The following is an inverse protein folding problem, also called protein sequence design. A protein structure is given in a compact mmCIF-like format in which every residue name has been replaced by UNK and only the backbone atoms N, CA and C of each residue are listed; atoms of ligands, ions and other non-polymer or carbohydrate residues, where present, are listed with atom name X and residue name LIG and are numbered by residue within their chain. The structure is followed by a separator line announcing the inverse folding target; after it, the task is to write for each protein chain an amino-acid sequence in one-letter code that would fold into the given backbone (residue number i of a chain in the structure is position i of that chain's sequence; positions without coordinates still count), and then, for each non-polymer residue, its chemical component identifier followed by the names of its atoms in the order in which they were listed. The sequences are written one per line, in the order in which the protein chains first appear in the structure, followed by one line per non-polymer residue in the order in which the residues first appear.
data_IF_727963765041
#
_entry.id   IF_727963765041
#
_cell.length_a   1.000
_cell.length_b   1.000
_cell.length_c   1.000
_cell.angle_alpha   90.00
_cell.angle_beta   90.00
_cell.angle_gamma   90.00
#
_symmetry.space_group_name_H-M   'P 1'
#
loop_
_entity.id
_entity.type
_entity.pdbx_description
1 polymer ?
#
# COMPACT_ATOMS: atom_id res chain seq x y z
N UNK A 1 49.39 -35.87 31.40
CA UNK A 1 49.21 -35.21 33.35
C UNK A 1 47.88 -34.58 33.20
N UNK A 2 47.19 -35.13 34.18
CA UNK A 2 46.02 -33.67 35.04
C UNK A 2 44.39 -34.83 33.72
N UNK A 3 43.79 -35.51 34.31
CA UNK A 3 42.84 -35.94 34.38
C UNK A 3 41.16 -35.17 34.68
N UNK A 4 39.83 -35.46 34.13
CA UNK A 4 38.82 -35.54 34.44
C UNK A 4 38.03 -34.05 34.43
N UNK A 5 36.39 -34.16 35.14
CA UNK A 5 35.27 -34.61 34.69
C UNK A 5 34.10 -33.94 34.12
N UNK A 6 33.85 -34.55 33.00
CA UNK A 6 32.40 -35.81 32.96
C UNK A 6 31.72 -34.21 34.16
N UNK A 7 30.52 -34.47 33.37
CA UNK A 7 28.87 -33.89 34.17
C UNK A 7 27.73 -34.32 33.20
N UNK A 8 27.21 -35.54 33.18
CA UNK A 8 25.86 -35.71 32.84
C UNK A 8 24.84 -35.51 34.28
N UNK A 9 23.86 -35.18 33.22
CA UNK A 9 22.59 -34.48 34.46
C UNK A 9 21.39 -34.06 33.44
N UNK A 10 20.77 -35.28 32.70
CA UNK A 10 19.42 -36.07 33.73
C UNK A 10 18.00 -35.03 32.89
N UNK A 11 16.91 -35.40 32.07
CA UNK A 11 16.21 -35.34 31.60
C UNK A 11 14.93 -35.69 32.66
N UNK A 12 13.98 -34.74 32.79
CA UNK A 12 12.83 -35.23 33.32
C UNK A 12 11.76 -35.27 32.64
N UNK A 13 11.07 -36.49 32.39
CA UNK A 13 10.21 -37.13 31.73
C UNK A 13 9.06 -36.62 32.81
N UNK A 14 7.71 -37.05 32.31
CA UNK A 14 5.82 -37.02 32.67
C UNK A 14 5.58 -35.71 32.12
N UNK A 15 4.21 -35.49 31.94
CA UNK A 15 3.40 -36.48 32.18
C UNK A 15 2.00 -36.39 30.93
N UNK A 16 1.48 -37.83 30.72
CA UNK A 16 -0.07 -37.63 29.91
C UNK A 16 -0.91 -37.03 30.86
N UNK A 17 -1.99 -36.41 29.86
CA UNK A 17 -3.12 -36.42 30.46
C UNK A 17 -4.12 -36.15 29.09
N UNK A 18 -5.02 -37.07 29.13
CA UNK A 18 -6.19 -37.15 27.97
C UNK A 18 -7.11 -36.60 28.65
N UNK A 19 -7.90 -35.64 27.89
CA UNK A 19 -9.12 -35.48 28.03
C UNK A 19 -10.13 -35.57 26.90
N UNK A 20 -10.03 -36.76 26.17
CA UNK A 20 -11.79 -37.06 25.77
C UNK A 20 -12.94 -36.63 26.48
N UNK A 21 -13.28 -35.41 25.78
CA UNK A 21 -15.03 -35.29 26.06
C UNK A 21 -16.03 -35.57 25.02
N UNK A 22 -16.40 -36.70 24.84
CA UNK A 22 -17.71 -37.15 24.12
C UNK A 22 -18.67 -36.60 24.48
N UNK A 23 -19.07 -35.49 23.41
CA UNK A 23 -20.65 -35.52 23.27
C UNK A 23 -21.46 -35.81 22.21
N UNK A 24 -22.38 -36.80 22.26
CA UNK A 24 -23.26 -37.67 21.56
C UNK A 24 -24.49 -36.63 21.71
N UNK A 25 -25.39 -37.03 20.48
CA UNK A 25 -26.28 -36.70 20.04
C UNK A 25 -27.51 -35.44 20.01
N UNK A 26 -28.08 -34.59 19.43
CA UNK A 26 -29.44 -35.42 18.39
C UNK A 26 -29.60 -34.22 17.45
N UNK A 27 -29.80 -35.07 16.23
CA UNK A 27 -31.02 -35.57 15.57
C UNK A 27 -31.97 -34.38 14.82
N UNK A 28 -32.23 -34.75 13.43
CA UNK A 28 -33.51 -33.88 13.26
C UNK A 28 -34.45 -32.82 13.44
N UNK A 29 -34.36 -32.25 11.88
CA UNK A 29 -35.40 -31.25 12.02
C UNK A 29 -35.31 -30.89 10.43
N UNK A 30 -35.80 -31.49 9.61
CA UNK A 30 -36.29 -31.44 7.81
C UNK A 30 -37.65 -30.33 8.54
N UNK A 31 -37.41 -29.31 7.85
CA UNK A 31 -38.60 -28.59 7.50
C UNK A 31 -38.71 -27.85 6.51
N UNK A 32 -39.14 -28.46 5.56
CA UNK A 32 -39.96 -28.06 3.77
C UNK A 32 -40.61 -26.89 4.33
N UNK A 33 -40.20 -25.79 3.88
CA UNK A 33 -41.50 -24.32 3.20
C UNK A 33 -40.89 -24.02 1.60
N UNK A 34 -42.11 -24.11 0.99
CA UNK A 34 -42.48 -24.01 -0.71
C UNK A 34 -41.94 -22.59 -0.87
N UNK A 35 -41.76 -22.81 -2.30
CA UNK A 35 -41.68 -21.46 -3.08
C UNK A 35 -42.57 -21.06 -3.57
N UNK A 36 -43.46 -19.69 -2.64
CA UNK A 36 -44.37 -18.91 -3.61
C UNK A 36 -43.63 -17.92 -4.79
N UNK A 37 -43.87 -18.42 -6.20
CA UNK A 37 -44.35 -17.52 -7.18
C UNK A 37 -45.04 -16.41 -7.13
N UNK A 38 -44.82 -15.41 -7.28
CA UNK A 38 -45.42 -14.17 -7.59
C UNK A 38 -44.57 -13.79 -8.71
N UNK A 39 -45.50 -14.02 -10.08
CA UNK A 39 -45.26 -13.58 -11.51
C UNK A 39 -46.15 -12.36 -10.98
N UNK A 40 -45.47 -10.42 -11.25
CA UNK A 40 -46.64 -10.04 -11.92
C UNK A 40 -46.14 -9.10 -12.92
N UNK A 41 -45.84 -9.09 -14.47
CA UNK A 41 -45.76 -7.97 -14.87
C UNK A 41 -46.23 -7.03 -14.69
N UNK A 42 -45.32 -5.59 -14.89
CA UNK A 42 -46.18 -4.55 -15.68
C UNK A 42 -44.97 -3.32 -15.91
N UNK A 43 -44.40 -3.59 -17.33
CA UNK A 43 -43.55 -1.95 -17.74
C UNK A 43 -45.19 -1.75 -18.00
N UNK A 44 -45.33 -0.18 -18.98
CA UNK A 44 -44.14 1.48 -18.55
C UNK A 44 -44.32 2.62 -18.36
N UNK A 45 -43.93 3.33 -17.43
CA UNK A 45 -43.82 4.59 -16.64
C UNK A 45 -42.78 5.57 -17.39
N UNK A 46 -43.00 5.49 -18.99
CA UNK A 46 -42.15 6.26 -20.02
C UNK A 46 -42.92 8.06 -19.29
N UNK A 47 -42.37 8.27 -18.62
CA UNK A 47 -42.40 9.97 -18.16
C UNK A 47 -41.05 11.09 -18.56
N UNK A 48 -40.80 11.09 -20.54
CA UNK A 48 -40.01 12.13 -20.36
C UNK A 48 -40.34 13.93 -19.88
N UNK A 49 -39.31 13.63 -18.82
CA UNK A 49 -39.77 15.42 -18.16
C UNK A 49 -38.44 16.18 -19.65
N UNK A 50 -38.96 16.83 -20.35
CA UNK A 50 -38.40 17.71 -20.93
C UNK A 50 -38.13 19.06 -19.93
N UNK A 51 -36.37 19.05 -19.72
CA UNK A 51 -36.55 20.24 -18.58
C UNK A 51 -34.91 19.79 -18.62
N UNK A 52 -34.26 19.67 -19.20
CA UNK A 52 -32.93 19.76 -19.91
C UNK A 52 -31.90 20.19 -21.35
N UNK A 53 -32.73 20.98 -22.25
CA UNK A 53 -32.44 21.85 -23.08
C UNK A 53 -32.25 23.22 -22.61
N UNK A 54 -32.50 23.80 -21.49
CA UNK A 54 -31.67 25.35 -21.40
C UNK A 54 -30.61 24.81 -20.16
N UNK A 55 -30.14 23.70 -19.57
CA UNK A 55 -29.26 23.58 -19.01
C UNK A 55 -27.82 23.56 -19.63
N UNK A 56 -28.16 23.08 -20.61
CA UNK A 56 -27.20 22.16 -21.76
C UNK A 56 -26.70 23.56 -22.41
N UNK A 57 -27.44 24.64 -22.74
CA UNK A 57 -27.19 25.81 -23.90
C UNK A 57 -26.07 26.75 -22.50
N UNK A 58 -26.75 26.93 -21.17
CA UNK A 58 -25.61 28.03 -20.60
C UNK A 58 -24.41 27.35 -19.98
N UNK A 59 -24.35 25.90 -20.16
CA UNK A 59 -23.37 25.58 -19.92
C UNK A 59 -21.97 25.50 -21.32
N UNK A 60 -22.49 25.11 -22.18
CA UNK A 60 -21.75 25.44 -23.40
C UNK A 60 -21.06 26.88 -23.76
N UNK A 61 -21.70 28.22 -23.41
CA UNK A 61 -21.45 29.15 -23.05
C UNK A 61 -20.57 29.61 -22.85
N UNK A 62 -20.40 28.88 -20.96
CA UNK A 62 -18.98 29.26 -19.97
C UNK A 62 -17.87 28.71 -20.65
N UNK A 63 -17.94 26.97 -21.25
CA UNK A 63 -16.57 26.63 -21.70
C UNK A 63 -16.14 27.41 -22.99
N UNK A 64 -16.79 28.30 -23.85
CA UNK A 64 -16.60 28.88 -24.58
C UNK A 64 -15.65 29.97 -24.26
N UNK A 65 -16.23 30.90 -22.94
CA UNK A 65 -15.34 31.81 -22.32
C UNK A 65 -14.29 31.64 -21.61
N UNK A 66 -14.10 30.39 -21.40
CA UNK A 66 -12.86 29.87 -20.78
C UNK A 66 -11.64 29.63 -21.59
N UNK A 67 -11.88 29.21 -22.98
CA UNK A 67 -11.04 28.83 -23.64
C UNK A 67 -10.13 29.69 -24.41
N UNK A 68 -10.56 30.96 -24.49
CA UNK A 68 -9.98 32.57 -25.26
C UNK A 68 -8.97 33.09 -24.64
N UNK A 69 -8.71 32.59 -23.22
CA UNK A 69 -7.63 33.22 -22.11
C UNK A 69 -6.02 32.21 -21.81
N UNK A 70 -6.15 31.20 -22.51
CA UNK A 70 -5.52 29.49 -22.10
C UNK A 70 -4.80 29.61 -22.98
N UNK A 71 -4.14 30.58 -24.00
CA UNK A 71 -3.25 30.59 -24.94
C UNK A 71 -1.79 30.91 -24.59
N UNK A 72 -1.55 30.15 -23.67
CA UNK A 72 -0.08 30.31 -23.25
C UNK A 72 0.85 28.92 -22.52
N UNK A 73 0.01 28.01 -23.01
CA UNK A 73 0.71 27.11 -22.33
C UNK A 73 0.46 25.65 -22.72
N UNK A 74 0.21 25.08 -24.06
CA UNK A 74 0.49 24.09 -25.12
C UNK A 74 1.68 23.94 -25.54
N UNK A 75 2.64 23.68 -25.02
CA UNK A 75 4.20 23.27 -25.29
C UNK A 75 4.28 22.04 -24.84
N UNK A 76 3.35 21.19 -23.72
CA UNK A 76 3.74 20.55 -22.51
C UNK A 76 3.71 19.00 -23.45
N UNK A 77 3.29 18.75 -24.68
CA UNK A 77 2.20 17.94 -25.10
C UNK A 77 3.34 17.53 -26.38
N UNK A 78 4.22 18.38 -26.68
CA UNK A 78 5.27 18.21 -28.20
C UNK A 78 6.21 17.36 -27.66
N UNK A 79 5.96 15.87 -27.19
CA UNK A 79 6.92 14.87 -27.34
C UNK A 79 7.20 14.08 -28.32
N UNK A 80 7.64 14.93 -29.30
CA UNK A 80 8.40 13.79 -31.11
C UNK A 80 9.65 13.19 -30.09
N UNK A 81 9.52 12.44 -30.18
CA UNK A 81 11.22 11.42 -30.43
C UNK A 81 12.18 11.75 -29.69
N UNK A 82 12.02 12.11 -28.87
CA UNK A 82 12.86 11.98 -27.56
C UNK A 82 13.82 10.34 -27.65
N UNK A 83 14.97 10.16 -27.63
CA UNK A 83 15.72 9.00 -27.12
C UNK A 83 15.16 8.34 -26.20
N UNK A 84 15.07 6.85 -25.91
CA UNK A 84 14.54 6.31 -24.69
C UNK A 84 15.72 6.69 -23.74
N UNK A 85 17.20 6.70 -24.01
CA UNK A 85 17.87 6.87 -23.06
C UNK A 85 17.86 8.23 -22.39
N UNK A 86 17.20 9.14 -23.09
CA UNK A 86 17.20 10.87 -22.37
C UNK A 86 15.77 10.59 -21.72
N UNK A 87 14.41 10.01 -21.84
CA UNK A 87 13.47 10.02 -20.94
C UNK A 87 13.88 8.82 -20.03
N UNK A 88 14.65 7.88 -20.10
CA UNK A 88 15.52 7.33 -18.60
C UNK A 88 15.98 7.95 -18.15
N UNK A 89 16.76 8.62 -18.18
CA UNK A 89 17.47 9.40 -17.46
C UNK A 89 17.10 10.52 -16.98
N UNK A 90 16.01 11.38 -16.97
CA UNK A 90 15.14 12.27 -16.71
C UNK A 90 14.48 11.76 -15.55
N UNK A 91 13.65 10.52 -15.90
CA UNK A 91 12.84 9.63 -14.70
C UNK A 91 13.52 9.39 -13.73
N UNK A 92 14.98 8.93 -13.97
CA UNK A 92 15.81 8.47 -12.90
C UNK A 92 16.25 10.02 -12.04
N UNK A 93 16.89 11.12 -13.07
CA UNK A 93 17.13 12.54 -12.16
C UNK A 93 16.04 12.54 -11.43
N UNK A 94 14.27 12.77 -11.63
CA UNK A 94 13.52 13.33 -11.02
C UNK A 94 13.21 12.57 -9.98
N UNK A 95 13.21 10.83 -10.25
CA UNK A 95 13.05 10.12 -8.88
C UNK A 95 14.00 10.02 -7.63
N UNK A 96 15.48 10.13 -8.25
CA UNK A 96 16.43 10.56 -7.52
C UNK A 96 16.00 11.83 -6.87
N UNK A 97 15.96 12.71 -7.06
CA UNK A 97 15.45 14.08 -6.78
C UNK A 97 14.16 14.14 -6.12
N UNK A 98 13.06 13.48 -6.46
CA UNK A 98 12.01 12.64 -5.04
C UNK A 98 12.10 12.42 -4.36
N UNK A 99 13.36 11.47 -4.47
CA UNK A 99 13.33 10.71 -2.70
C UNK A 99 14.40 11.26 -1.88
N UNK A 100 15.48 11.95 -2.67
CA UNK A 100 16.27 13.02 -2.05
C UNK A 100 15.56 13.98 -1.39
N UNK A 101 14.47 14.45 -1.70
CA UNK A 101 13.36 15.92 -1.16
C UNK A 101 13.05 14.94 0.13
N UNK A 102 12.00 14.08 -0.16
CA UNK A 102 11.13 13.38 0.65
C UNK A 102 12.29 12.32 1.82
N UNK A 103 13.59 12.45 2.08
CA UNK A 103 14.24 11.92 2.48
C UNK A 103 14.56 12.98 3.34
N UNK A 104 15.47 13.66 2.68
CA UNK A 104 16.17 15.20 3.44
C UNK A 104 14.95 15.54 4.13
N UNK A 105 13.56 15.85 3.96
CA UNK A 105 12.54 16.40 4.88
C UNK A 105 12.51 15.44 6.05
N UNK A 106 12.16 14.46 6.13
CA UNK A 106 12.09 13.01 6.81
C UNK A 106 13.46 13.52 8.13
N UNK A 107 14.75 12.92 7.21
CA UNK A 107 16.12 13.22 8.56
C UNK A 107 16.43 14.54 8.69
N UNK A 108 16.10 15.81 8.18
CA UNK A 108 16.15 16.81 9.07
C UNK A 108 15.34 16.82 10.38
N UNK A 109 13.92 16.13 9.90
CA UNK A 109 13.00 16.53 11.26
C UNK A 109 13.66 15.81 12.30
N UNK A 110 14.34 14.76 11.97
CA UNK A 110 14.69 13.83 13.28
C UNK A 110 15.97 14.10 13.65
N UNK A 111 17.18 14.97 12.96
CA UNK A 111 17.73 15.53 12.81
C UNK A 111 18.32 16.97 13.72
N UNK A 112 17.12 17.72 13.66
CA UNK A 112 16.71 18.87 14.46
C UNK A 112 16.38 18.38 15.59
N UNK A 113 15.47 17.55 15.59
CA UNK A 113 14.97 17.32 17.35
C UNK A 113 16.42 16.65 18.08
N UNK A 114 17.51 16.11 17.42
CA UNK A 114 18.73 15.39 18.13
C UNK A 114 19.77 16.29 18.51
N UNK A 115 19.61 17.91 17.79
CA UNK A 115 20.59 18.18 17.27
C UNK A 115 21.25 19.36 18.44
N UNK A 116 20.60 19.54 19.48
CA UNK A 116 20.99 20.71 20.73
C UNK A 116 22.47 20.69 21.13
N UNK A 117 23.19 19.56 21.12
CA UNK A 117 24.46 19.37 21.86
C UNK A 117 25.60 18.75 21.18
N UNK A 118 25.50 18.75 19.88
CA UNK A 118 27.05 18.38 19.52
C UNK A 118 27.86 19.33 18.27
N UNK A 119 28.46 19.88 18.73
CA UNK A 119 29.35 20.97 17.91
C UNK A 119 30.58 20.09 17.56
N UNK A 120 30.75 19.27 16.48
CA UNK A 120 31.72 18.48 15.63
C UNK A 120 31.71 18.34 14.48
N UNK A 121 32.82 18.36 13.72
CA UNK A 121 33.29 18.42 12.43
C UNK A 121 32.63 18.38 11.08
N UNK A 122 33.52 19.87 10.58
CA UNK A 122 32.33 19.92 9.20
C UNK A 122 32.74 19.59 7.90
N UNK A 123 33.73 18.84 7.88
CA UNK A 123 34.88 18.18 7.10
C UNK A 123 34.34 16.82 6.77
N UNK A 124 33.54 15.74 8.25
CA UNK A 124 33.13 14.68 8.16
C UNK A 124 31.82 14.77 7.78
N UNK A 125 31.04 15.67 7.66
CA UNK A 125 29.86 15.65 7.15
C UNK A 125 29.61 15.14 5.45
N UNK A 126 30.55 15.98 5.10
CA UNK A 126 30.56 15.81 3.62
C UNK A 126 30.77 13.96 2.90
N UNK A 127 31.62 13.50 3.32
CA UNK A 127 32.21 11.95 3.13
C UNK A 127 31.32 10.75 2.96
N UNK A 128 30.55 11.36 4.37
CA UNK A 128 28.83 10.61 4.54
C UNK A 128 28.22 11.03 3.68
N UNK A 129 27.87 12.14 2.92
CA UNK A 129 26.64 12.76 1.94
C UNK A 129 27.22 11.91 0.87
N UNK A 130 28.23 11.40 0.00
CA UNK A 130 28.59 10.95 -1.08
C UNK A 130 28.50 9.38 -1.09
N UNK A 131 28.08 8.95 0.13
CA UNK A 131 27.77 7.11 0.45
C UNK A 131 26.53 7.16 0.38
N UNK A 132 25.87 7.81 1.20
CA UNK A 132 24.23 7.87 1.43
C UNK A 132 23.81 8.08 0.07
N UNK A 133 24.53 9.00 -0.87
CA UNK A 133 23.82 9.52 -1.87
C UNK A 133 23.89 7.88 -2.78
N UNK A 134 24.95 7.04 -3.01
CA UNK A 134 25.37 6.57 -4.02
C UNK A 134 23.82 5.16 -3.12
N UNK A 135 23.79 4.80 -2.20
CA UNK A 135 22.97 3.96 -1.85
C UNK A 135 21.78 4.23 -1.99
N UNK A 136 21.14 5.40 -2.11
CA UNK A 136 20.09 6.02 -2.04
C UNK A 136 19.60 5.71 -3.79
N UNK A 137 20.54 6.20 -4.77
CA UNK A 137 20.86 5.95 -6.18
C UNK A 137 20.44 4.67 -6.78
N UNK A 138 21.34 3.37 -6.05
CA UNK A 138 21.02 2.26 -6.02
C UNK A 138 19.70 1.66 -5.82
N UNK A 139 19.27 2.17 -4.65
CA UNK A 139 18.06 1.95 -4.10
C UNK A 139 16.75 2.21 -5.21
N UNK A 140 17.01 3.48 -5.79
CA UNK A 140 15.94 3.95 -6.43
C UNK A 140 16.20 3.13 -8.03
N UNK A 141 17.19 2.85 -8.64
CA UNK A 141 17.53 2.06 -9.73
C UNK A 141 16.84 0.82 -9.82
N UNK A 142 16.72 0.29 -8.75
CA UNK A 142 16.44 -1.16 -8.40
C UNK A 142 14.63 -1.27 -8.83
N UNK A 143 14.01 0.03 -7.88
CA UNK A 143 12.82 -0.13 -8.15
C UNK A 143 12.32 0.08 -9.29
N UNK A 144 13.12 1.37 -9.91
CA UNK A 144 12.51 1.98 -11.57
C UNK A 144 12.30 0.68 -12.32
N UNK A 145 13.82 -0.29 -12.13
CA UNK A 145 13.86 -1.36 -13.00
C UNK A 145 12.56 -2.41 -12.31
N UNK A 146 12.51 -2.68 -11.01
CA UNK A 146 11.26 -3.16 -10.72
C UNK A 146 10.16 -2.76 -12.07
N UNK A 147 9.78 -1.52 -11.89
CA UNK A 147 8.41 -0.88 -12.27
C UNK A 147 8.64 -1.23 -13.95
N UNK A 148 9.72 -0.89 -14.42
CA UNK A 148 9.79 -1.27 -15.95
C UNK A 148 9.31 -2.30 -16.26
N UNK A 149 9.55 -3.58 -15.40
CA UNK A 149 9.95 -5.02 -15.36
C UNK A 149 7.98 -5.40 -15.49
N UNK A 150 7.31 -4.37 -14.59
CA UNK A 150 5.93 -4.49 -14.47
C UNK A 150 5.25 -3.58 -16.10
N UNK A 151 5.60 -2.77 -16.46
CA UNK A 151 5.15 -2.23 -17.83
C UNK A 151 5.50 -3.48 -19.03
N UNK A 152 5.91 -4.27 -18.62
CA UNK A 152 6.77 -5.34 -19.41
C UNK A 152 5.85 -6.54 -19.23
N UNK A 153 5.06 -6.34 -18.57
CA UNK A 153 4.46 -8.03 -17.80
C UNK A 153 5.03 -8.75 -17.05
N UNK A 154 6.11 -8.66 -16.83
CA UNK A 154 7.29 -9.47 -16.41
C UNK A 154 7.11 -9.50 -14.42
N UNK A 155 6.03 -9.40 -14.31
CA UNK A 155 5.42 -9.01 -13.09
C UNK A 155 5.61 -10.28 -11.83
N UNK A 156 6.00 -11.44 -12.14
CA UNK A 156 7.03 -12.42 -11.15
C UNK A 156 8.67 -11.67 -10.65
N UNK A 157 9.65 -11.47 -12.00
CA UNK A 157 10.50 -10.45 -12.01
C UNK A 157 10.46 -9.68 -10.91
N UNK A 158 9.43 -8.81 -11.20
CA UNK A 158 9.57 -7.65 -10.20
C UNK A 158 8.98 -7.57 -8.76
N UNK A 159 8.07 -8.74 -8.81
CA UNK A 159 7.96 -9.29 -7.61
C UNK A 159 9.52 -9.92 -6.68
N UNK A 160 10.06 -10.60 -7.36
CA UNK A 160 11.57 -10.61 -6.53
C UNK A 160 12.22 -10.08 -5.98
N UNK A 161 12.47 -8.80 -7.33
CA UNK A 161 13.35 -7.58 -6.86
C UNK A 161 12.79 -6.74 -6.00
N UNK A 162 11.42 -6.81 -5.42
CA UNK A 162 10.66 -6.15 -4.89
C UNK A 162 10.93 -6.63 -3.24
N UNK A 163 10.96 -7.95 -3.16
CA UNK A 163 11.35 -9.09 -2.15
C UNK A 163 12.35 -9.09 -1.50
N UNK A 164 13.83 -9.37 -2.20
CA UNK A 164 14.85 -9.02 -1.93
C UNK A 164 15.31 -7.53 -1.79
N UNK A 165 15.09 -6.25 -2.11
CA UNK A 165 14.97 -4.89 -1.77
C UNK A 165 14.70 -5.05 0.00
N UNK A 166 13.69 -5.42 0.07
CA UNK A 166 12.73 -5.39 1.38
C UNK A 166 13.78 -6.32 2.60
N UNK A 167 14.52 -7.73 2.18
CA UNK A 167 15.44 -8.55 2.21
C UNK A 167 16.41 -7.66 2.98
N UNK A 168 16.85 -7.23 2.07
CA UNK A 168 18.70 -6.10 1.91
C UNK A 168 18.56 -4.92 3.49
N UNK A 169 17.20 -3.97 2.94
CA UNK A 169 16.94 -2.94 3.96
C UNK A 169 16.08 -4.45 5.18
N UNK A 170 16.10 -4.93 5.73
CA UNK A 170 16.10 -5.39 7.20
C UNK A 170 17.15 -6.07 7.80
N UNK A 171 18.46 -6.81 6.51
CA UNK A 171 19.33 -6.99 7.22
C UNK A 171 20.30 -6.01 7.55
N UNK A 172 20.17 -4.85 6.84
CA UNK A 172 21.09 -3.91 7.05
C UNK A 172 20.37 -2.88 8.37
N UNK A 173 19.50 -3.14 9.21
CA UNK A 173 18.67 -2.72 10.13
C UNK A 173 18.96 -3.12 11.93
N UNK A 174 20.54 -3.38 11.75
CA UNK A 174 21.09 -4.24 13.14
C UNK A 174 22.41 -3.13 13.33
N UNK A 175 22.54 -2.01 12.23
CA UNK A 175 23.41 -0.79 12.29
C UNK A 175 22.57 0.25 13.29
N UNK A 176 22.87 1.42 14.10
CA UNK A 176 21.99 2.44 15.07
C UNK A 176 21.22 2.99 14.24
N UNK A 177 21.10 3.02 12.76
CA UNK A 177 19.80 4.31 12.29
C UNK A 177 19.31 3.61 11.31
N UNK A 178 18.14 3.35 12.29
CA UNK A 178 16.59 2.21 11.36
C UNK A 178 16.02 3.18 10.20
N UNK A 179 17.07 2.73 8.84
CA UNK A 179 15.94 3.72 7.74
C UNK A 179 14.22 3.31 7.55
N UNK A 180 13.02 3.27 8.75
CA UNK A 180 12.24 3.02 8.18
C UNK A 180 11.61 3.69 6.98
N UNK A 181 11.75 5.03 6.97
CA UNK A 181 10.95 5.14 5.00
C UNK A 181 11.67 4.49 4.27
N UNK A 182 12.42 4.09 3.58
CA UNK A 182 13.36 3.14 2.76
C UNK A 182 12.50 1.68 2.68
N UNK A 183 12.41 1.10 4.07
CA UNK A 183 11.50 -0.25 4.04
C UNK A 183 9.96 0.04 3.86
N UNK A 184 9.70 1.31 4.30
CA UNK A 184 7.94 1.66 4.32
C UNK A 184 7.75 1.62 2.92
N UNK A 185 7.94 2.81 1.92
CA UNK A 185 8.66 2.79 0.60
C UNK A 185 8.39 1.71 -0.28
N UNK A 186 9.28 0.91 0.06
CA UNK A 186 9.79 -0.74 -0.70
C UNK A 186 8.42 -1.71 -0.49
N UNK A 187 8.07 -1.69 0.92
CA UNK A 187 7.16 -2.06 1.36
C UNK A 187 5.83 -1.89 0.61
N UNK A 188 5.23 -0.81 0.75
CA UNK A 188 3.95 -0.06 -0.22
C UNK A 188 4.18 -0.26 -1.60
N UNK A 189 5.45 -0.44 -2.59
CA UNK A 189 5.70 -1.07 -3.91
C UNK A 189 5.30 -1.98 -3.98
N UNK A 190 5.66 -2.85 -2.95
CA UNK A 190 5.75 -4.46 -3.22
C UNK A 190 3.56 -4.72 -3.13
N UNK A 191 3.07 -3.99 -2.13
CA UNK A 191 2.19 -4.25 -1.87
C UNK A 191 0.82 -3.75 -2.66
N UNK A 192 1.31 -2.36 -3.74
CA UNK A 192 0.82 -2.04 -4.88
C UNK A 192 0.84 -3.40 -5.86
N UNK A 193 1.81 -3.89 -6.25
CA UNK A 193 2.37 -4.91 -7.12
C UNK A 193 1.54 -5.99 -6.65
N UNK A 194 1.02 -6.26 -6.04
CA UNK A 194 0.46 -7.70 -5.32
C UNK A 194 -1.03 -7.25 -5.53
N UNK A 195 -1.47 -5.91 -5.44
CA UNK A 195 -3.00 -5.47 -5.98
C UNK A 195 -3.13 -5.58 -6.96
N UNK A 196 -1.91 -5.36 -7.86
CA UNK A 196 -2.09 -5.36 -9.73
C UNK A 196 -2.37 -6.84 -10.07
N UNK A 197 -1.72 -8.05 -9.45
CA UNK A 197 -2.56 -9.82 -9.69
C UNK A 197 -3.48 -10.12 -9.35
N UNK A 198 -3.90 -9.19 -8.25
CA UNK A 198 -5.34 -9.41 -7.85
C UNK A 198 -4.93 -10.66 -6.58
N UNK A 199 -3.98 -10.61 -5.91
CA UNK A 199 -3.79 -11.79 -4.62
C UNK A 199 -3.83 -10.59 -3.27
N UNK A 200 -5.07 -10.75 -3.23
CA UNK A 200 -5.69 -10.17 -1.74
C UNK A 200 -4.37 -10.94 -0.51
N UNK A 201 -4.36 -12.05 -0.50
CA UNK A 201 -3.67 -12.63 -0.09
C UNK A 201 -2.61 -12.45 0.51
N UNK A 202 -1.75 -12.78 -0.47
CA UNK A 202 -0.23 -12.08 -0.32
C UNK A 202 0.17 -10.35 -0.17
N UNK A 203 -0.94 -9.57 -0.40
CA UNK A 203 -1.01 -8.45 -0.04
C UNK A 203 -1.01 -8.23 1.27
N UNK A 204 -1.58 -8.50 2.05
CA UNK A 204 -1.80 -8.89 3.34
C UNK A 204 -0.61 -9.11 3.84
N UNK A 205 -0.29 -10.48 3.63
CA UNK A 205 0.88 -10.71 4.34
C UNK A 205 2.34 -10.08 3.70
N UNK A 206 2.50 -8.95 3.57
CA UNK A 206 3.14 -7.86 2.77
C UNK A 206 3.24 -7.11 3.81
N UNK A 207 1.89 -6.41 4.51
CA UNK A 207 1.74 -5.43 5.10
C UNK A 207 2.11 -6.06 6.72
N UNK A 208 1.90 -7.02 6.97
CA UNK A 208 1.93 -7.92 7.96
C UNK A 208 2.88 -8.26 8.18
N UNK A 209 3.80 -8.60 7.33
CA UNK A 209 5.31 -8.33 7.26
C UNK A 209 5.84 -7.66 7.82
N UNK A 210 5.67 -6.47 7.43
CA UNK A 210 6.17 -4.93 7.85
C UNK A 210 5.72 -4.59 8.84
N UNK A 211 5.21 -5.06 10.13
CA UNK A 211 4.48 -4.48 11.47
C UNK A 211 5.25 -5.29 12.11
N UNK A 212 5.19 -6.87 11.52
CA UNK A 212 6.35 -7.63 12.59
C UNK A 212 7.65 -7.30 12.40
N UNK A 213 8.34 -6.92 11.55
CA UNK A 213 9.17 -6.33 11.80
C UNK A 213 9.84 -4.81 12.50
N UNK A 214 8.45 -3.87 12.32
CA UNK A 214 8.99 -2.71 12.85
C UNK A 214 8.48 -2.80 14.51
N UNK A 215 7.26 -3.30 14.66
CA UNK A 215 6.86 -3.68 16.16
C UNK A 215 7.83 -4.82 16.85
N UNK A 216 8.67 -5.92 16.23
CA UNK A 216 10.00 -6.06 16.97
C UNK A 216 11.50 -5.03 17.35
N UNK A 217 11.18 -3.92 16.92
CA UNK A 217 12.28 -3.29 17.39
C UNK A 217 12.15 -2.28 18.43
N UNK A 218 10.39 -2.35 18.53
CA UNK A 218 9.59 -1.76 19.45
C UNK A 218 9.41 -1.70 20.55
N UNK A 219 10.42 -1.90 21.59
CA UNK A 219 9.70 -2.60 22.77
C UNK A 219 9.96 -1.44 23.86
N UNK A 220 10.14 -0.35 23.28
CA UNK A 220 9.78 1.15 24.81
C UNK A 220 8.54 1.78 23.48
N UNK A 221 7.12 1.83 24.67
CA UNK A 221 5.90 2.53 24.01
C UNK A 221 6.55 3.84 23.35
N UNK A 222 7.28 4.76 23.77
CA UNK A 222 7.87 5.86 23.64
C UNK A 222 8.19 5.80 21.93
N UNK A 223 8.79 5.16 21.16
CA UNK A 223 9.56 4.94 20.14
C UNK A 223 8.19 4.85 19.32
N UNK A 224 6.91 4.83 19.23
CA UNK A 224 5.86 3.95 18.30
C UNK A 224 5.39 5.12 17.42
N UNK A 225 6.59 6.21 17.25
CA UNK A 225 5.73 7.69 16.79
C UNK A 225 6.48 8.09 15.35
N UNK A 226 6.60 6.58 14.69
CA UNK A 226 7.26 6.70 13.08
C UNK A 226 6.29 7.16 12.07
N UNK A 227 6.35 8.15 11.65
CA UNK A 227 5.45 8.97 10.56
C UNK A 227 5.00 7.84 9.25
N UNK A 228 6.34 7.04 9.17
CA UNK A 228 6.48 6.30 7.85
C UNK A 228 5.70 5.07 7.82
N UNK A 229 5.69 4.47 9.22
CA UNK A 229 5.18 3.15 9.12
C UNK A 229 3.35 4.01 9.83
N UNK A 230 3.17 5.00 9.90
CA UNK A 230 1.73 5.98 10.10
C UNK A 230 1.37 5.80 8.45
N UNK A 231 1.56 5.98 7.86
CA UNK A 231 1.64 5.84 6.24
C UNK A 231 1.01 4.53 5.53
N UNK A 232 2.15 3.73 5.96
CA UNK A 232 1.86 1.98 5.54
C UNK A 232 0.60 1.55 6.28
N UNK A 233 -0.02 2.14 7.87
CA UNK A 233 -1.28 1.64 8.40
C UNK A 233 -2.03 2.12 7.70
N UNK A 234 -1.85 3.50 7.34
CA UNK A 234 -3.19 4.44 6.74
C UNK A 234 -3.51 3.44 5.30
N UNK A 235 -2.39 3.11 4.93
CA UNK A 235 -2.20 2.16 3.24
C UNK A 235 -3.00 0.70 3.32
N UNK A 236 -2.22 0.76 4.39
CA UNK A 236 -3.55 -1.04 5.25
C UNK A 236 -4.90 -0.93 5.37
N UNK A 237 -5.31 0.15 6.24
CA UNK A 237 -6.50 0.45 6.62
C UNK A 237 -7.05 0.71 4.87
N UNK A 238 -6.99 1.58 4.16
CA UNK A 238 -7.64 2.02 2.52
C UNK A 238 -7.89 0.56 1.99
N UNK A 239 -6.60 -0.65 2.05
CA UNK A 239 -6.52 -1.82 1.10
C UNK A 239 -7.39 -2.36 1.80
N UNK A 240 -7.77 -2.53 3.49
CA UNK A 240 -9.36 -3.59 3.75
C UNK A 240 -10.43 -3.25 3.95
N UNK A 241 -10.47 -1.93 3.65
CA UNK A 241 -11.61 -0.96 3.56
C UNK A 241 -11.81 -1.43 2.10
N UNK A 242 -11.22 -1.35 1.22
CA UNK A 242 -11.71 -1.71 -0.07
C UNK A 242 -11.96 -3.42 -0.32
N UNK A 243 -11.63 -4.22 0.80
CA UNK A 243 -11.95 -5.37 0.61
C UNK A 243 -12.56 -6.02 1.74
N UNK A 244 -13.14 -5.10 1.95
CA UNK A 244 -15.03 -4.88 2.62
C UNK A 244 -14.99 -5.36 4.50
N UNK A 245 -13.40 -5.53 4.62
CA UNK A 245 -13.51 -5.54 6.00
C UNK A 245 -13.30 -3.84 6.49
N UNK A 246 -14.73 -3.62 6.81
CA UNK A 246 -14.73 -1.63 7.15
C UNK A 246 -13.85 -1.76 8.76
N UNK A 247 -14.44 -2.42 9.61
CA UNK A 247 -14.33 -2.77 11.02
C UNK A 247 -12.80 -2.81 11.52
N UNK A 248 -12.20 -4.04 10.58
CA UNK A 248 -10.91 -3.69 10.91
C UNK A 248 -9.68 -2.85 10.37
N UNK A 249 -10.42 -2.00 9.36
CA UNK A 249 -10.17 -0.94 8.45
C UNK A 249 -10.24 0.16 9.70
N UNK A 250 -11.18 0.40 10.59
CA UNK A 250 -11.21 1.40 11.34
C UNK A 250 -10.15 1.68 12.33
N UNK A 251 -9.81 0.21 12.81
CA UNK A 251 -9.24 0.22 13.83
C UNK A 251 -8.03 0.21 13.30
N UNK A 252 -7.72 -0.48 12.38
CA UNK A 252 -6.04 0.43 11.67
C UNK A 252 -5.78 1.92 11.76
N UNK A 253 -6.94 2.75 10.97
CA UNK A 253 -6.50 4.31 10.73
C UNK A 253 -6.47 4.88 11.81
N UNK A 254 -7.54 4.27 13.08
CA UNK A 254 -6.79 4.97 14.91
C UNK A 254 -5.61 4.58 14.97
N UNK A 255 -4.97 3.22 15.07
CA UNK A 255 -3.87 3.01 15.42
C UNK A 255 -2.65 4.09 14.19
N UNK A 256 -2.96 4.04 13.06
CA UNK A 256 -2.02 5.23 12.04
C UNK A 256 -2.04 6.85 12.47
N UNK A 257 -3.18 6.78 13.50
CA UNK A 257 -3.84 8.48 13.50
C UNK A 257 -3.04 8.47 15.10
N UNK A 258 -3.19 7.81 15.89
CA UNK A 258 -2.10 7.81 16.74
C UNK A 258 -0.79 7.87 17.02
N UNK A 259 -0.29 6.82 15.84
CA UNK A 259 1.70 7.28 15.46
C UNK A 259 1.55 8.56 14.64
N UNK A 260 0.55 8.99 14.11
CA UNK A 260 0.64 10.34 13.21
C UNK A 260 -0.59 11.27 12.89
N UNK A 261 -0.75 12.27 13.45
CA UNK A 261 -2.16 12.76 14.27
C UNK A 261 -2.49 13.58 12.87
N UNK A 262 -1.42 14.07 11.79
CA UNK A 262 -1.62 14.53 10.38
C UNK A 262 -2.24 13.84 9.39
N UNK A 263 -2.88 12.45 10.64
CA UNK A 263 -3.46 12.02 9.72
C UNK A 263 -4.93 11.91 9.73
N UNK A 264 -5.78 12.63 10.88
CA UNK A 264 -6.72 12.83 11.46
C UNK A 264 -7.94 13.14 10.30
N UNK A 265 -7.66 13.87 9.13
CA UNK A 265 -8.52 13.98 8.01
C UNK A 265 -8.97 13.26 6.85
N UNK A 266 -8.26 12.05 7.45
CA UNK A 266 -8.44 10.70 6.75
C UNK A 266 -9.99 9.91 7.06
N UNK A 267 -10.16 10.24 8.55
CA UNK A 267 -11.35 9.57 8.87
C UNK A 267 -12.46 11.08 8.38
N UNK A 268 -13.04 12.12 8.00
CA UNK A 268 -13.98 12.57 7.43
C UNK A 268 -13.85 12.07 5.66
N UNK A 269 -13.03 11.25 5.19
CA UNK A 269 -13.26 10.45 3.97
C UNK A 269 -14.48 10.01 4.03
N UNK A 270 -15.34 9.84 2.84
CA UNK A 270 -17.04 8.82 3.19
C UNK A 270 -16.53 7.68 3.61
N UNK A 271 -16.01 7.15 2.86
CA UNK A 271 -15.80 5.34 3.45
C UNK A 271 -15.67 5.31 5.13
N UNK A 272 -15.13 6.29 5.28
CA UNK A 272 -14.94 5.68 6.70
C UNK A 272 -15.82 6.36 7.66
N UNK A 273 -16.55 7.24 7.38
CA UNK A 273 -17.55 8.09 7.64
C UNK A 273 -18.98 7.00 7.93
N UNK A 274 -18.93 6.40 6.58
CA UNK A 274 -20.13 5.25 6.69
C UNK A 274 -19.44 4.02 7.45
N UNK A 275 -18.26 3.43 7.45
CA UNK A 275 -18.07 2.68 8.21
C UNK A 275 -18.41 2.60 9.63
N UNK A 276 -18.15 4.14 9.93
CA UNK A 276 -17.89 4.06 11.47
C UNK A 276 -19.78 4.43 11.77
N UNK A 277 -20.77 4.69 11.00
CA UNK A 277 -21.78 4.66 11.12
C UNK A 277 -22.56 3.30 11.21
N UNK A 278 -21.64 2.08 10.98
CA UNK A 278 -22.11 1.01 10.66
C UNK A 278 -22.32 0.95 9.27
N UNK A 279 -22.43 1.21 8.17
CA UNK A 279 -22.76 1.57 6.93
C UNK A 279 -22.30 0.57 6.04
N UNK A 280 -22.54 -0.18 5.40
CA UNK A 280 -21.72 -1.14 4.17
C UNK A 280 -21.25 0.04 3.11
N UNK A 281 -19.96 0.26 3.21
CA UNK A 281 -19.19 0.68 2.04
C UNK A 281 -19.38 0.15 0.58
N UNK A 282 -20.25 0.36 -0.30
CA UNK A 282 -20.28 0.30 -1.46
C UNK A 282 -19.27 0.98 -2.47
N UNK A 283 -18.61 1.12 -3.19
CA UNK A 283 -17.39 1.34 -3.40
C UNK A 283 -18.17 1.92 -5.38
N UNK A 284 -18.47 2.92 -5.25
CA UNK A 284 -19.35 3.60 -6.23
C UNK A 284 -18.73 3.60 -7.72
N UNK A 285 -17.34 3.36 -7.21
CA UNK A 285 -16.65 3.02 -8.67
C UNK A 285 -16.57 1.35 -9.39
N UNK A 286 -17.39 0.70 -9.54
CA UNK A 286 -17.35 -0.44 -10.63
C UNK A 286 -16.37 -0.11 -12.32
N UNK A 287 -15.14 -0.09 -11.76
CA UNK A 287 -14.35 0.08 -12.79
C UNK A 287 -15.12 -1.13 -13.55
N UNK A 288 -15.72 -0.27 -14.93
CA UNK A 288 -16.01 -0.80 -16.30
C UNK A 288 -15.03 -1.95 -16.94
N UNK A 289 -14.93 -3.09 -16.16
CA UNK A 289 -14.00 -4.24 -16.54
C UNK A 289 -14.18 -4.13 -18.17
N UNK A 290 -13.38 -4.05 -18.42
CA UNK A 290 -13.32 -4.01 -20.26
C UNK A 290 -12.97 -5.13 -20.34
N UNK A 291 -13.71 -5.82 -20.31
CA UNK A 291 -13.84 -7.36 -20.96
C UNK A 291 -13.62 -7.31 -22.30
N UNK A 292 -11.92 -7.98 -22.38
CA UNK A 292 -11.44 -8.11 -23.60
C UNK A 292 -12.29 -8.85 -24.20
N UNK A 293 -12.37 -8.45 -25.51
CA UNK A 293 -13.54 -9.51 -26.56
C UNK A 293 -12.83 -10.86 -26.85
N UNK A 294 -13.46 -11.74 -26.48
CA UNK A 294 -12.80 -12.77 -26.65
C UNK A 294 -12.76 -13.26 -28.15
N UNK A 295 -11.56 -13.23 -28.53
CA UNK A 295 -11.60 -13.57 -29.50
C UNK A 295 -11.98 -15.11 -29.63
N UNK A 296 -13.31 -15.57 -30.20
CA UNK A 296 -13.89 -16.53 -31.03
C UNK A 296 -13.29 -16.57 -31.93
N UNK A 297 -12.25 -16.70 -32.32
CA UNK A 297 -11.84 -17.26 -33.67
C UNK A 297 -12.54 -18.77 -33.56
N UNK A 298 -13.80 -18.57 -34.56
CA UNK A 298 -14.35 -19.92 -35.09
C UNK A 298 -12.85 -20.56 -36.23
N UNK A 299 -12.75 -21.72 -35.98
CA UNK A 299 -11.90 -22.68 -37.58
C UNK A 299 -12.69 -23.68 -37.15
N UNK A 300 -13.50 -24.15 -37.59
CA UNK A 300 -14.47 -25.40 -38.41
C UNK A 300 -13.76 -25.57 -39.77
N UNK A 301 -13.10 -26.51 -39.45
CA UNK A 301 -12.69 -27.44 -41.28
C UNK A 301 -13.61 -26.68 -41.87
#
# INVERSE_FOLDING_TARGET
MHRAPFLTMQSPSTSSKDSSNNVKHTADRTAHINPQRRSNSHLPGRRRKLKSSLYFAYWSAIIAFVSLSSFSSINAFSMGNRPLSQRRHEWIERSVQYYSTIMRKNTWQQTATNQLDSRSSLEEVQLIDDEIDKEFVELATKHYYARFLIKKGKLSIAEKIYRRIINELSSESDEEQCDHTKLAVSTLLLALHMQRTGDIKATRAVFLNFFRRVALFEEDEEHVRCTCSAKVLQAYALFEMKNGHSAKSLEIIHKAIKMDEQLSPVLEWKQFRDAAAGRTYSPTFSFRSRAKPSKEGGLSP
#
